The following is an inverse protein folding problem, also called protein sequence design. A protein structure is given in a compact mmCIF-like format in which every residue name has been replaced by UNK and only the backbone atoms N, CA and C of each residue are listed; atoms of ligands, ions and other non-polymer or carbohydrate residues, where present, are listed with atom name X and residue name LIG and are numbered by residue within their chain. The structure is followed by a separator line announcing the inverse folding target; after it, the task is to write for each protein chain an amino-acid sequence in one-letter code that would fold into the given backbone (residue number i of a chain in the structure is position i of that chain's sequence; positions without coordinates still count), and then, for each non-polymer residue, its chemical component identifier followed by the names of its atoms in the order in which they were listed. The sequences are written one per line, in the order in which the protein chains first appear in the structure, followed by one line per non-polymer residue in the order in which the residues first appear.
data_IF_359620811270
#
_entry.id   IF_359620811270
#
_cell.length_a   1.000
_cell.length_b   1.000
_cell.length_c   1.000
_cell.angle_alpha   90.00
_cell.angle_beta   90.00
_cell.angle_gamma   90.00
#
_symmetry.space_group_name_H-M   'P 1'
#
loop_
_entity.id
_entity.type
_entity.pdbx_description
1 polymer ?
#
# COMPACT_ATOMS: atom_id res chain seq x y z
N UNK A 1 34.80 -47.53 29.92
CA UNK A 1 34.97 -46.18 29.62
C UNK A 1 35.36 -45.34 28.61
N UNK A 2 35.12 -45.13 27.62
CA UNK A 2 35.44 -44.16 26.30
C UNK A 2 35.96 -42.78 26.72
N UNK A 3 36.79 -42.17 27.40
CA UNK A 3 37.29 -40.84 27.44
C UNK A 3 37.20 -40.48 26.26
N UNK A 4 35.71 -39.39 25.57
CA UNK A 4 35.81 -38.31 24.43
C UNK A 4 36.45 -37.53 24.47
N UNK A 5 37.85 -37.05 23.80
CA UNK A 5 38.62 -35.78 23.49
C UNK A 5 37.89 -34.63 23.46
N UNK A 6 38.53 -33.70 24.35
CA UNK A 6 37.97 -32.44 24.95
C UNK A 6 37.97 -31.45 23.22
N UNK A 7 38.63 -31.78 22.07
CA UNK A 7 38.67 -31.64 20.84
C UNK A 7 37.63 -31.49 20.35
N UNK A 8 36.77 -32.65 20.44
CA UNK A 8 35.75 -33.58 19.57
C UNK A 8 34.45 -32.27 20.06
N UNK A 9 34.03 -32.07 21.71
CA UNK A 9 33.19 -31.54 22.01
C UNK A 9 33.44 -29.79 21.60
N UNK A 10 34.38 -29.55 21.26
CA UNK A 10 34.52 -27.84 20.94
C UNK A 10 34.26 -27.71 19.36
N UNK A 11 34.06 -29.01 18.75
CA UNK A 11 34.45 -29.18 17.25
C UNK A 11 32.63 -29.15 17.07
N UNK A 12 31.76 -29.83 17.66
CA UNK A 12 30.14 -29.73 17.93
C UNK A 12 29.38 -28.82 18.38
N UNK A 13 30.45 -28.24 19.41
CA UNK A 13 29.47 -26.60 19.56
C UNK A 13 29.38 -25.45 18.72
N UNK A 14 30.80 -25.41 18.03
CA UNK A 14 31.25 -24.31 17.01
C UNK A 14 30.54 -24.65 16.26
N UNK A 15 29.82 -25.98 15.59
CA UNK A 15 29.47 -26.56 14.58
C UNK A 15 27.73 -26.02 14.88
N UNK A 16 27.37 -26.29 15.96
CA UNK A 16 25.67 -25.45 16.72
C UNK A 16 25.43 -24.14 16.91
N UNK A 17 26.82 -23.08 16.86
CA UNK A 17 26.42 -22.19 16.17
C UNK A 17 26.67 -21.63 14.78
N UNK A 18 26.78 -22.17 14.26
CA UNK A 18 26.71 -21.65 12.46
C UNK A 18 25.27 -21.96 11.78
N UNK A 19 24.23 -22.30 12.42
CA UNK A 19 22.79 -23.06 11.89
C UNK A 19 22.26 -20.85 12.08
N UNK A 20 22.25 -20.52 11.30
CA UNK A 20 21.31 -19.56 10.67
C UNK A 20 20.00 -20.11 11.02
N UNK A 21 19.12 -19.49 12.45
CA UNK A 21 18.17 -19.57 12.79
C UNK A 21 16.87 -19.32 12.12
N UNK A 22 16.78 -20.84 11.30
CA UNK A 22 15.77 -20.80 10.36
C UNK A 22 14.48 -20.22 10.87
N UNK A 23 14.29 -20.45 12.31
CA UNK A 23 13.29 -20.42 13.17
C UNK A 23 12.52 -18.76 13.00
N UNK A 24 13.79 -17.86 12.94
CA UNK A 24 13.74 -16.22 12.34
C UNK A 24 12.91 -15.54 11.10
N UNK A 25 13.35 -16.68 9.87
CA UNK A 25 12.80 -16.64 8.70
C UNK A 25 11.26 -17.02 8.65
N UNK A 26 11.26 -18.40 8.99
CA UNK A 26 9.85 -18.70 9.35
C UNK A 26 8.86 -17.86 9.90
N UNK A 27 9.57 -16.98 11.16
CA UNK A 27 8.36 -16.64 11.73
C UNK A 27 8.10 -14.75 11.03
N UNK A 28 9.04 -14.34 10.39
CA UNK A 28 8.85 -13.32 9.37
C UNK A 28 8.06 -13.49 8.10
N UNK A 29 8.64 -14.69 7.74
CA UNK A 29 7.18 -15.11 6.28
C UNK A 29 5.85 -15.66 6.46
N UNK A 30 5.43 -15.73 8.56
CA UNK A 30 4.31 -16.40 8.38
C UNK A 30 3.55 -14.71 8.74
N UNK A 31 4.27 -14.08 9.62
CA UNK A 31 3.65 -12.56 9.80
C UNK A 31 3.78 -11.84 8.58
N UNK A 32 4.40 -12.19 7.40
CA UNK A 32 4.30 -11.22 6.20
C UNK A 32 2.56 -12.64 5.55
N UNK A 33 2.90 -13.95 5.45
CA UNK A 33 1.47 -13.98 5.49
C UNK A 33 0.34 -13.97 5.95
N UNK A 34 0.31 -14.05 6.85
CA UNK A 34 -0.80 -13.48 7.74
C UNK A 34 -1.21 -12.20 7.90
N UNK A 35 -0.72 -10.96 7.10
CA UNK A 35 -0.95 -10.09 6.67
C UNK A 35 -1.35 -10.00 5.24
N UNK A 36 -0.95 -11.20 4.68
CA UNK A 36 -1.19 -11.17 3.35
C UNK A 36 -2.55 -12.35 3.33
N UNK A 37 -2.83 -12.70 4.50
CA UNK A 37 -4.35 -13.55 4.68
C UNK A 37 -5.03 -12.60 5.13
N UNK A 38 -5.24 -11.11 5.30
CA UNK A 38 -6.55 -10.19 5.91
C UNK A 38 -7.65 -10.23 5.04
N UNK A 39 -8.64 -9.95 5.49
CA UNK A 39 -10.01 -9.87 4.76
C UNK A 39 -9.66 -8.93 3.07
N UNK A 40 -9.69 -9.79 2.35
CA UNK A 40 -9.77 -9.05 1.08
C UNK A 40 -10.49 -7.53 1.03
N UNK A 41 -10.32 -6.79 0.02
CA UNK A 41 -11.23 -5.32 -0.48
C UNK A 41 -11.12 -4.59 -1.64
N UNK A 42 -11.99 -3.41 -1.86
CA UNK A 42 -11.50 -2.59 -2.87
C UNK A 42 -11.22 -1.52 -2.31
N UNK A 43 -10.40 -1.12 -2.23
CA UNK A 43 -10.34 0.74 -2.02
C UNK A 43 -10.07 1.23 -3.19
N UNK A 44 -11.62 2.18 -3.19
CA UNK A 44 -11.90 3.11 -3.99
C UNK A 44 -11.13 4.46 -3.34
N UNK A 45 -10.53 4.89 -4.63
CA UNK A 45 -9.63 6.03 -4.29
C UNK A 45 -10.40 7.65 -4.79
N UNK A 46 -10.45 7.94 -3.99
CA UNK A 46 -11.10 9.74 -4.92
C UNK A 46 -9.92 10.48 -5.38
N UNK A 47 -10.12 10.91 -6.74
CA UNK A 47 -9.12 11.72 -6.69
C UNK A 47 -9.72 13.34 -7.85
N UNK A 48 -8.98 14.08 -7.18
CA UNK A 48 -9.94 15.65 -7.35
C UNK A 48 -8.50 16.15 -8.44
N UNK A 49 -8.99 16.44 -9.69
CA UNK A 49 -8.34 16.93 -10.54
C UNK A 49 -8.55 18.34 -11.22
N UNK A 50 -7.73 19.37 -11.13
CA UNK A 50 -7.84 20.69 -11.65
C UNK A 50 -8.49 20.73 -13.22
N UNK A 51 -8.96 21.45 -13.91
CA UNK A 51 -9.58 21.33 -14.82
C UNK A 51 -8.66 22.32 -15.91
N UNK A 52 -7.09 21.64 -16.07
CA UNK A 52 -5.52 22.70 -16.63
C UNK A 52 -5.18 20.72 -17.67
N UNK A 53 -4.99 20.99 -18.71
CA UNK A 53 -4.69 20.45 -19.36
C UNK A 53 -3.34 19.60 -19.58
N UNK A 54 -2.91 20.51 -18.98
CA UNK A 54 -0.84 20.38 -18.42
C UNK A 54 -1.13 19.21 -17.22
N UNK A 55 -1.96 19.01 -16.75
CA UNK A 55 -1.75 18.23 -15.77
C UNK A 55 -2.90 16.67 -15.94
N UNK A 56 -3.45 16.67 -17.42
CA UNK A 56 -4.84 16.19 -17.62
C UNK A 56 -4.34 14.40 -17.33
N UNK A 57 -3.31 13.82 -17.41
CA UNK A 57 -2.76 12.93 -17.28
C UNK A 57 -2.57 12.27 -16.08
N UNK A 58 -2.61 13.20 -15.01
CA UNK A 58 -2.65 12.43 -13.41
C UNK A 58 -3.78 11.23 -13.17
N UNK A 59 -4.88 10.79 -14.14
CA UNK A 59 -5.65 10.24 -13.96
C UNK A 59 -5.17 8.63 -14.25
N UNK A 60 -4.43 8.77 -15.35
CA UNK A 60 -4.03 7.64 -16.02
C UNK A 60 -2.32 7.26 -15.16
N UNK A 61 -1.73 8.07 -14.59
CA UNK A 61 -0.74 7.74 -13.81
C UNK A 61 -1.08 6.89 -12.20
N UNK A 62 -2.11 7.38 -11.87
CA UNK A 62 -2.91 7.14 -10.78
C UNK A 62 -3.28 5.24 -11.16
N UNK A 63 -4.18 5.09 -12.55
CA UNK A 63 -4.30 4.17 -12.69
C UNK A 63 -3.24 3.06 -13.00
N UNK A 64 -1.88 3.26 -13.91
CA UNK A 64 -0.71 2.64 -13.75
C UNK A 64 0.10 2.15 -12.49
N UNK A 65 -0.47 3.49 -11.61
CA UNK A 65 0.86 3.36 -10.32
C UNK A 65 -0.41 2.10 -9.44
N UNK A 66 -1.57 1.88 -9.34
CA UNK A 66 -2.30 1.03 -9.01
C UNK A 66 -2.32 -0.41 -9.66
N UNK A 67 -2.42 -0.49 -10.84
CA UNK A 67 -1.73 -2.01 -11.78
C UNK A 67 -0.80 -2.26 -11.08
N UNK A 68 0.31 -1.25 -11.33
CA UNK A 68 2.08 -1.73 -10.99
C UNK A 68 1.61 -2.34 -9.35
N UNK A 69 1.39 -1.72 -8.44
CA UNK A 69 0.99 -2.10 -6.79
C UNK A 69 0.65 -3.41 -6.80
N UNK A 70 -0.24 -3.95 -7.69
CA UNK A 70 -0.92 -5.06 -8.05
C UNK A 70 0.10 -6.03 -8.45
N UNK A 71 0.57 -5.69 -9.34
CA UNK A 71 1.56 -6.48 -10.49
C UNK A 71 3.03 -7.17 -9.98
N UNK A 72 3.04 -6.10 -9.14
CA UNK A 72 4.38 -6.24 -8.60
C UNK A 72 3.97 -6.71 -7.00
N UNK A 73 2.74 -7.24 -6.86
CA UNK A 73 2.65 -8.41 -5.08
C UNK A 73 3.03 -7.12 -4.21
N UNK A 74 2.98 -6.18 -4.42
CA UNK A 74 3.15 -4.61 -2.88
C UNK A 74 2.10 -5.41 -2.53
N UNK A 75 0.74 -4.94 -2.47
CA UNK A 75 -0.61 -5.13 -2.51
C UNK A 75 -0.70 -6.44 -1.70
N UNK A 76 -1.66 -6.97 -0.86
CA UNK A 76 -1.92 -8.06 -0.08
C UNK A 76 -2.94 -8.87 -1.38
N UNK A 77 -2.84 -9.93 -1.53
CA UNK A 77 -3.30 -10.97 -2.40
C UNK A 77 -4.60 -10.42 -2.76
N UNK A 78 -5.39 -10.15 -1.90
CA UNK A 78 -7.20 -9.80 -1.94
C UNK A 78 -7.28 -8.52 -2.02
N UNK A 79 -6.39 -7.43 -2.55
CA UNK A 79 -7.02 -6.00 -2.18
C UNK A 79 -6.67 -5.61 -3.98
N UNK A 80 -7.55 -4.93 -3.85
CA UNK A 80 -7.66 -3.94 -5.62
C UNK A 80 -7.79 -2.55 -5.17
N UNK A 81 -6.81 -1.79 -5.72
CA UNK A 81 -7.19 -0.32 -5.87
C UNK A 81 -8.02 0.11 -6.63
N UNK A 82 -9.11 0.82 -7.03
CA UNK A 82 -9.57 1.58 -8.18
C UNK A 82 -9.68 2.86 -7.87
N UNK A 83 -9.41 3.90 -9.42
CA UNK A 83 -9.58 5.25 -8.49
C UNK A 83 -10.51 5.64 -9.49
N UNK A 84 -11.07 6.87 -8.86
CA UNK A 84 -12.08 7.45 -9.49
C UNK A 84 -11.79 9.39 -9.35
N UNK A 85 -11.72 9.43 -10.53
CA UNK A 85 -11.33 10.91 -10.39
C UNK A 85 -12.35 12.06 -10.80
N UNK A 86 -12.70 12.99 -10.31
CA UNK A 86 -13.64 14.25 -10.37
C UNK A 86 -13.03 15.23 -10.99
N UNK A 87 -12.98 16.23 -11.58
CA UNK A 87 -12.87 17.63 -11.93
C UNK A 87 -12.90 18.36 -10.26
N UNK A 88 -12.12 19.13 -9.80
CA UNK A 88 -11.72 20.21 -9.18
C UNK A 88 -11.37 21.83 -9.57
N UNK A 89 -12.03 22.87 -8.48
CA UNK A 89 -11.14 24.01 -9.49
C UNK A 89 -12.29 24.76 -9.88
N UNK A 90 -13.61 24.04 -10.08
CA UNK A 90 -14.95 25.61 -10.36
C UNK A 90 -15.72 25.66 -8.94
N UNK A 91 -15.90 26.59 -8.78
CA UNK A 91 -16.99 27.52 -7.75
C UNK A 91 -17.56 26.38 -6.64
N UNK A 92 -16.86 26.15 -5.79
CA UNK A 92 -17.71 24.98 -5.32
C UNK A 92 -18.07 23.63 -5.23
N UNK A 93 -17.55 23.52 -6.39
CA UNK A 93 -17.51 22.16 -6.78
C UNK A 93 -16.75 21.33 -5.76
N UNK A 94 -15.58 21.66 -5.90
CA UNK A 94 -14.41 20.79 -5.56
C UNK A 94 -15.17 20.22 -4.00
N UNK A 95 -15.65 20.76 -2.99
CA UNK A 95 -15.88 20.51 -2.13
C UNK A 95 -17.56 18.97 -2.34
N UNK A 96 -18.01 19.55 -3.31
CA UNK A 96 -19.40 18.96 -3.47
C UNK A 96 -18.45 17.89 -4.47
N UNK A 97 -17.81 17.50 -5.41
CA UNK A 97 -17.27 16.48 -5.68
C UNK A 97 -16.33 15.35 -4.66
N UNK A 98 -15.85 16.26 -3.53
CA UNK A 98 -15.22 15.09 -2.74
C UNK A 98 -16.15 14.79 -1.92
N UNK A 99 -17.52 14.97 -1.30
CA UNK A 99 -18.25 14.84 -0.65
C UNK A 99 -19.60 13.69 -1.66
N UNK A 100 -19.53 13.76 -2.74
CA UNK A 100 -19.71 12.93 -3.66
C UNK A 100 -18.98 11.50 -3.77
N UNK A 101 -18.02 11.90 -4.16
CA UNK A 101 -16.87 10.73 -3.87
C UNK A 101 -17.33 9.80 -2.38
N UNK A 102 -16.80 10.88 -1.42
CA UNK A 102 -17.21 9.91 -0.07
C UNK A 102 -18.35 9.51 -0.12
N UNK A 103 -19.82 9.83 0.12
CA UNK A 103 -21.13 9.32 0.09
C UNK A 103 -21.57 8.31 -0.73
N UNK A 104 -21.58 8.52 -2.30
CA UNK A 104 -21.82 8.05 -3.38
C UNK A 104 -21.32 7.01 -4.00
N UNK A 105 -19.72 7.55 -3.54
CA UNK A 105 -18.53 6.16 -4.22
C UNK A 105 -17.87 5.54 -3.45
N UNK A 106 -18.74 6.00 -1.69
CA UNK A 106 -17.58 4.57 -1.08
C UNK A 106 -15.92 5.22 -1.02
N UNK A 107 -15.39 6.35 -1.07
CA UNK A 107 -14.22 6.38 -1.36
C UNK A 107 -13.30 6.46 -0.13
N UNK A 108 -12.47 5.73 0.07
CA UNK A 108 -11.56 5.64 1.40
C UNK A 108 -10.66 6.68 1.81
N UNK A 109 -9.75 7.12 0.12
CA UNK A 109 -8.72 7.85 0.27
C UNK A 109 -9.03 8.68 -0.94
N UNK A 110 -8.20 10.03 -0.48
CA UNK A 110 -8.48 11.09 -1.51
C UNK A 110 -6.86 11.78 -1.96
N UNK A 111 -6.89 11.67 -3.10
CA UNK A 111 -5.86 12.68 -3.82
C UNK A 111 -6.58 14.09 -4.56
N UNK A 112 -5.45 14.47 -4.73
CA UNK A 112 -5.55 15.57 -5.94
C UNK A 112 -5.49 17.25 -5.09
N UNK A 113 -5.05 18.29 -5.58
CA UNK A 113 -4.88 19.31 -4.84
C UNK A 113 -6.63 19.71 -4.48
N UNK A 114 -6.99 20.07 -3.76
CA UNK A 114 -7.73 21.16 -3.32
C UNK A 114 -7.05 22.65 -3.71
N UNK A 115 -8.40 23.27 -4.92
CA UNK A 115 -7.66 24.42 -5.07
C UNK A 115 -8.16 25.65 -3.70
N UNK A 116 -6.65 25.66 -3.58
CA UNK A 116 -6.72 26.96 -2.88
C UNK A 116 -7.03 28.19 -3.20
N UNK A 117 -7.62 28.44 -4.26
CA UNK A 117 -7.84 29.89 -4.71
C UNK A 117 -8.43 30.41 -3.97
N UNK A 118 -7.90 31.22 -2.85
CA UNK A 118 -8.68 32.26 -1.65
C UNK A 118 -9.70 32.77 -1.79
N UNK A 119 -10.65 33.01 -2.93
CA UNK A 119 -11.39 33.00 -3.01
C UNK A 119 -12.77 32.86 -1.66
N UNK A 120 -12.11 32.56 -0.47
CA UNK A 120 -13.38 32.45 0.34
C UNK A 120 -14.27 32.87 0.15
N UNK A 121 -15.77 32.01 0.51
CA UNK A 121 -16.74 32.78 0.52
C UNK A 121 -17.11 34.41 0.83
N UNK A 122 -17.25 34.90 0.27
CA UNK A 122 -17.66 36.46 -0.22
C UNK A 122 -19.16 36.41 -0.46
#
# INVERSE_FOLDING_TARGET
MRTFSAKVRFVVLLLSCLVPDARQLATTARLNAERLAGSGGVVRIGHLQPNNPNIAHEPEILKMCAKDLKERKILPINYTLTVMTMESCNKFSGVEHAAYLHYMKNATIYFGPGCNNGESFR
#
